data_IF_640356470886
#
_entry.id   IF_640356470886
#
_cell.length_a   1.000
_cell.length_b   1.000
_cell.length_c   1.000
_cell.angle_alpha   90.00
_cell.angle_beta   90.00
_cell.angle_gamma   90.00
#
_symmetry.space_group_name_H-M   'P 1'
#
loop_
_entity.id
_entity.type
_entity.pdbx_description
1 polymer ?
#
# COMPACT_ATOMS: atom_id res chain seq x y z
N UNK A 1 -15.65 77.06 -34.97
CA UNK A 1 -15.01 76.18 -34.06
C UNK A 1 -15.92 74.55 -33.93
N UNK A 2 -14.93 73.35 -34.66
CA UNK A 2 -15.92 72.23 -34.94
C UNK A 2 -14.52 71.16 -33.77
N UNK A 3 -15.41 70.69 -32.94
CA UNK A 3 -14.86 69.72 -32.12
C UNK A 3 -15.26 68.77 -32.27
N UNK A 4 -13.87 67.90 -32.45
CA UNK A 4 -14.30 66.70 -32.87
C UNK A 4 -13.83 65.85 -32.00
N UNK A 5 -14.68 64.86 -31.56
CA UNK A 5 -14.70 64.00 -30.37
C UNK A 5 -14.36 62.51 -30.58
N UNK A 6 -12.90 62.10 -30.44
CA UNK A 6 -12.36 60.69 -30.54
C UNK A 6 -12.73 60.09 -29.85
N UNK A 7 -13.54 58.92 -30.09
CA UNK A 7 -13.91 57.78 -28.92
C UNK A 7 -12.69 56.57 -28.98
N UNK A 8 -12.28 56.34 -27.98
CA UNK A 8 -10.97 55.19 -27.65
C UNK A 8 -11.70 53.84 -27.62
N UNK A 9 -12.04 52.64 -28.46
CA UNK A 9 -12.43 51.33 -28.27
C UNK A 9 -11.32 50.72 -27.60
N UNK A 10 -11.61 50.57 -26.28
CA UNK A 10 -10.55 49.27 -25.85
C UNK A 10 -10.90 48.11 -25.94
N UNK A 11 -10.49 47.18 -26.83
CA UNK A 11 -10.81 45.88 -27.08
C UNK A 11 -10.17 45.21 -25.63
N UNK A 12 -10.77 44.54 -25.17
CA UNK A 12 -10.84 43.83 -24.09
C UNK A 12 -9.94 42.27 -24.31
N UNK A 13 -8.88 41.82 -24.27
CA UNK A 13 -8.82 40.55 -24.45
C UNK A 13 -8.69 40.13 -23.34
N UNK A 14 -9.75 38.98 -23.33
CA UNK A 14 -10.10 38.01 -22.23
C UNK A 14 -9.17 36.62 -22.74
N UNK A 15 -8.19 36.63 -21.79
CA UNK A 15 -6.89 35.56 -21.72
C UNK A 15 -8.06 34.23 -21.31
N UNK A 16 -8.57 33.65 -22.00
CA UNK A 16 -8.91 32.28 -21.19
C UNK A 16 -7.53 31.45 -20.60
N UNK A 17 -7.99 31.37 -19.41
CA UNK A 17 -6.63 29.98 -19.05
C UNK A 17 -7.49 28.91 -18.95
N UNK A 18 -7.33 28.25 -19.96
CA UNK A 18 -6.88 26.63 -20.15
C UNK A 18 -6.08 26.18 -19.33
N UNK A 19 -6.63 25.49 -17.84
CA UNK A 19 -5.92 24.85 -17.12
C UNK A 19 -6.50 23.62 -17.60
N UNK A 20 -4.83 23.29 -18.37
CA UNK A 20 -4.24 22.04 -18.73
C UNK A 20 -4.69 20.89 -18.09
N UNK A 21 -5.47 19.90 -18.11
CA UNK A 21 -5.47 18.77 -16.94
C UNK A 21 -4.29 18.40 -16.84
N UNK A 22 -3.79 18.68 -14.93
CA UNK A 22 -2.77 18.05 -14.59
C UNK A 22 -2.74 16.79 -14.85
N UNK A 23 -1.88 16.23 -16.06
CA UNK A 23 -1.36 14.97 -16.13
C UNK A 23 -1.02 14.57 -14.89
N UNK A 24 -1.84 13.96 -13.85
CA UNK A 24 -1.14 13.18 -12.56
C UNK A 24 0.04 12.47 -12.69
N UNK A 25 0.98 13.40 -12.54
CA UNK A 25 2.40 12.41 -12.58
C UNK A 25 2.54 11.14 -12.46
N UNK A 26 2.60 9.39 -12.55
CA UNK A 26 2.99 8.51 -12.05
C UNK A 26 4.03 8.55 -11.56
N UNK A 27 4.62 8.59 -10.68
CA UNK A 27 5.99 9.52 -10.11
C UNK A 27 6.77 8.52 -9.79
N UNK A 28 5.77 7.11 -8.97
CA UNK A 28 6.48 6.27 -8.66
C UNK A 28 7.35 5.06 -10.41
N UNK A 29 5.80 4.65 -10.52
CA UNK A 29 6.17 3.92 -12.05
C UNK A 29 7.18 4.44 -13.13
N UNK A 30 7.26 5.93 -13.02
CA UNK A 30 9.01 6.29 -14.20
C UNK A 30 9.86 6.04 -13.31
N UNK A 31 9.97 6.87 -12.24
CA UNK A 31 11.24 6.46 -11.38
C UNK A 31 11.66 5.25 -11.23
N UNK A 32 10.69 4.34 -11.02
CA UNK A 32 11.21 2.46 -11.27
C UNK A 32 11.67 2.37 -12.92
N UNK A 33 11.28 3.17 -13.66
CA UNK A 33 11.65 2.50 -15.26
C UNK A 33 10.40 1.18 -15.33
N UNK A 34 9.34 1.46 -14.75
CA UNK A 34 8.18 1.15 -15.40
C UNK A 34 6.76 1.90 -16.38
N UNK A 35 6.36 0.98 -16.85
CA UNK A 35 5.07 1.09 -17.86
C UNK A 35 4.10 1.00 -17.38
N UNK A 36 3.15 1.71 -17.79
CA UNK A 36 1.88 2.11 -17.04
C UNK A 36 0.35 1.42 -18.22
N UNK A 37 -0.19 -0.21 -17.82
CA UNK A 37 -0.87 -0.50 -18.91
C UNK A 37 -2.09 0.02 -18.89
N UNK A 38 -3.14 -0.33 -19.91
CA UNK A 38 -4.37 0.12 -19.95
C UNK A 38 -5.40 0.05 -18.59
N UNK A 39 -5.27 -0.91 -17.67
CA UNK A 39 -5.86 -1.01 -16.79
C UNK A 39 -5.10 -0.59 -15.35
N UNK A 40 -4.21 0.93 -15.78
CA UNK A 40 -3.59 1.58 -15.26
C UNK A 40 -3.18 0.96 -13.73
N UNK A 41 -2.32 -0.13 -13.70
CA UNK A 41 -1.35 -0.86 -13.41
C UNK A 41 -0.27 -0.60 -13.99
N UNK A 42 1.21 -0.15 -13.24
CA UNK A 42 2.57 0.11 -13.27
C UNK A 42 2.74 -1.37 -13.49
N UNK A 43 4.05 -1.44 -14.21
CA UNK A 43 4.72 -2.91 -14.76
C UNK A 43 5.99 -2.33 -14.47
N UNK A 44 7.01 -3.27 -13.61
CA UNK A 44 8.42 -2.98 -13.60
C UNK A 44 8.82 -4.14 -13.84
N UNK A 45 10.29 -4.42 -14.92
CA UNK A 45 10.65 -5.76 -15.30
C UNK A 45 12.10 -5.10 -15.31
N UNK A 46 12.99 -6.33 -14.38
CA UNK A 46 14.47 -5.86 -14.61
C UNK A 46 15.17 -7.36 -14.68
N UNK A 47 15.92 -7.65 -15.57
CA UNK A 47 16.48 -8.95 -15.76
C UNK A 47 17.95 -8.88 -16.40
N UNK A 48 18.51 -9.57 -14.94
CA UNK A 48 20.25 -9.39 -15.59
C UNK A 48 20.46 -10.82 -15.14
N UNK A 49 21.74 -10.96 -15.54
CA UNK A 49 22.13 -12.61 -15.49
C UNK A 49 22.43 -13.00 -13.54
N UNK A 50 22.49 -12.13 -12.85
CA UNK A 50 22.40 -12.43 -11.37
C UNK A 50 21.08 -12.06 -10.52
N UNK A 51 19.98 -11.26 -11.16
CA UNK A 51 18.58 -11.08 -11.05
C UNK A 51 17.94 -10.96 -11.75
N UNK A 52 16.65 -11.47 -11.47
CA UNK A 52 15.03 -10.47 -11.91
C UNK A 52 14.62 -9.97 -11.40
N UNK A 53 13.70 -8.48 -11.26
CA UNK A 53 12.94 -7.99 -10.42
C UNK A 53 11.74 -7.62 -11.03
N UNK A 54 10.41 -7.87 -10.47
CA UNK A 54 9.41 -7.73 -11.23
C UNK A 54 8.15 -6.91 -10.18
N UNK A 55 8.04 -6.16 -10.55
CA UNK A 55 6.58 -4.69 -9.06
C UNK A 55 5.48 -4.71 -10.48
N UNK A 56 4.79 -5.00 -9.82
CA UNK A 56 3.10 -4.63 -10.39
C UNK A 56 2.49 -4.24 -9.19
N UNK A 57 1.77 -2.63 -9.58
CA UNK A 57 1.17 -2.18 -8.76
C UNK A 57 0.26 -1.03 -9.06
N UNK A 58 -0.88 -0.46 -8.57
CA UNK A 58 -2.18 0.64 -8.95
C UNK A 58 -1.40 1.70 -9.13
N UNK A 59 -1.64 2.20 -9.76
CA UNK A 59 -1.05 4.04 -10.00
C UNK A 59 -1.98 5.05 -9.18
N UNK A 60 -3.34 4.81 -9.07
CA UNK A 60 -3.90 5.79 -8.35
C UNK A 60 -3.77 5.83 -6.88
N UNK A 61 -2.79 5.26 -6.38
CA UNK A 61 -2.66 5.51 -4.99
C UNK A 61 -1.93 6.84 -4.76
N UNK A 62 -2.74 7.67 -3.58
CA UNK A 62 -2.58 9.33 -3.60
C UNK A 62 -0.83 9.38 -3.50
N UNK A 63 -0.21 8.92 -2.43
CA UNK A 63 1.27 9.12 -2.04
C UNK A 63 2.47 8.19 -2.91
N UNK A 64 2.51 8.27 -4.30
CA UNK A 64 3.36 7.72 -5.34
C UNK A 64 4.11 7.73 -4.61
N UNK A 65 4.92 8.79 -3.72
CA UNK A 65 5.92 9.20 -3.49
C UNK A 65 6.79 7.93 -2.35
N UNK A 66 5.79 7.62 -1.92
CA UNK A 66 5.97 6.54 -0.55
C UNK A 66 6.28 5.10 -1.10
N UNK A 67 5.24 5.05 -1.93
CA UNK A 67 5.54 3.70 -2.76
C UNK A 67 6.74 3.94 -3.47
N UNK A 68 7.33 4.78 -4.08
CA UNK A 68 8.74 4.75 -5.28
C UNK A 68 9.21 4.29 -4.29
N UNK A 69 9.67 5.21 -2.84
CA UNK A 69 11.03 5.14 -1.84
C UNK A 69 11.12 3.79 -1.29
N UNK A 70 9.89 3.10 -0.86
CA UNK A 70 9.88 1.98 -0.43
C UNK A 70 10.58 0.83 -1.73
N UNK A 71 9.89 0.88 -3.11
CA UNK A 71 9.79 0.43 -3.65
C UNK A 71 11.67 0.19 -4.65
N UNK A 72 11.90 1.64 -4.52
CA UNK A 72 13.68 1.56 -4.57
C UNK A 72 14.36 1.18 -3.68
N UNK A 73 13.99 1.46 -2.37
CA UNK A 73 14.93 1.48 -1.35
C UNK A 73 15.20 -1.09 -1.38
N UNK A 74 13.86 -1.35 -1.61
CA UNK A 74 13.71 -2.77 -1.77
C UNK A 74 14.17 -3.19 -3.39
N UNK A 75 14.35 -2.79 -3.78
CA UNK A 75 15.10 -3.36 -5.03
C UNK A 75 16.57 -3.02 -5.10
N UNK A 76 17.18 -2.18 -4.62
CA UNK A 76 18.76 -1.52 -4.67
C UNK A 76 18.86 -2.63 -3.66
N UNK A 77 18.64 -2.76 -2.08
CA UNK A 77 18.75 -3.80 -1.51
C UNK A 77 18.73 -5.17 -2.21
N UNK A 78 17.81 -5.48 -2.30
CA UNK A 78 18.01 -7.03 -3.43
C UNK A 78 19.24 -6.91 -4.23
N UNK A 79 19.44 -5.92 -5.34
CA UNK A 79 20.31 -5.84 -6.37
C UNK A 79 21.81 -5.87 -5.76
N UNK A 80 22.08 -5.46 -4.31
CA UNK A 80 23.53 -5.24 -3.93
C UNK A 80 23.74 -6.57 -3.54
N UNK A 81 23.01 -7.56 -2.70
CA UNK A 81 22.76 -8.68 -2.54
C UNK A 81 23.36 -9.44 -4.02
N UNK A 82 22.76 -9.56 -4.93
CA UNK A 82 22.36 -10.38 -5.82
C UNK A 82 23.82 -10.08 -6.59
N UNK A 83 24.55 -8.80 -6.34
CA UNK A 83 25.71 -8.45 -7.31
C UNK A 83 27.08 -8.58 -6.56
N UNK A 84 26.73 -9.37 -5.39
CA UNK A 84 27.68 -9.13 -4.48
C UNK A 84 28.82 -10.45 -4.88
N UNK A 85 30.01 -10.45 -4.88
CA UNK A 85 31.32 -11.55 -5.10
C UNK A 85 31.14 -12.74 -3.84
N UNK A 86 30.81 -13.32 -5.31
CA UNK A 86 30.34 -14.92 -4.39
C UNK A 86 28.78 -15.60 -4.28
N UNK A 87 27.94 -14.63 -4.89
CA UNK A 87 26.68 -15.33 -5.53
C UNK A 87 27.01 -16.60 -5.29
N UNK A 88 25.52 -17.20 -5.26
CA UNK A 88 25.62 -19.05 -5.87
C UNK A 88 24.08 -19.16 -6.65
N UNK A 89 23.55 -19.69 -6.85
CA UNK A 89 21.81 -19.91 -7.30
C UNK A 89 21.24 -18.98 -7.48
N UNK A 90 22.39 -18.17 -8.57
CA UNK A 90 21.81 -17.56 -9.38
C UNK A 90 20.78 -17.83 -10.69
N UNK A 91 19.95 -17.13 -11.28
CA UNK A 91 19.49 -15.64 -10.82
C UNK A 91 18.71 -15.10 -9.52
N UNK A 92 19.14 -14.38 -8.58
CA UNK A 92 17.81 -14.26 -7.73
C UNK A 92 17.24 -13.78 -7.90
N UNK A 93 15.34 -13.68 -7.21
CA UNK A 93 14.31 -13.45 -7.78
C UNK A 93 14.00 -12.42 -6.70
N UNK A 94 13.63 -11.37 -7.36
CA UNK A 94 12.36 -10.83 -6.36
C UNK A 94 11.31 -10.13 -7.27
N UNK A 95 10.07 -10.22 -6.66
CA UNK A 95 8.57 -9.95 -7.11
C UNK A 95 7.58 -9.80 -6.26
N UNK A 96 7.62 -8.52 -6.58
CA UNK A 96 6.46 -7.40 -5.72
C UNK A 96 5.06 -6.64 -6.63
N UNK A 97 3.80 -7.67 -5.86
CA UNK A 97 2.49 -7.50 -6.22
C UNK A 97 1.89 -6.36 -5.24
N UNK A 98 1.35 -5.36 -5.80
CA UNK A 98 0.43 -4.26 -5.15
C UNK A 98 -0.99 -4.57 -5.61
N UNK A 99 -1.30 -4.81 -4.34
CA UNK A 99 -3.41 -4.56 -4.86
C UNK A 99 -3.84 -3.80 -3.89
N UNK A 100 -4.57 -2.87 -5.00
CA UNK A 100 -5.41 -1.27 -4.38
C UNK A 100 -6.97 -2.09 -3.65
N UNK A 101 -7.21 -1.29 -2.70
CA UNK A 101 -8.30 -1.37 -1.47
C UNK A 101 -8.63 0.08 -1.60
N UNK A 102 -9.80 0.49 -1.45
CA UNK A 102 -10.75 1.36 -0.77
C UNK A 102 -11.79 1.17 -0.32
N UNK A 103 -11.52 2.28 0.45
CA UNK A 103 -13.51 2.37 1.62
C UNK A 103 -13.61 3.68 1.67
N UNK A 104 -15.10 3.91 1.28
CA UNK A 104 -16.12 5.45 1.34
C UNK A 104 -15.96 5.72 -0.24
N UNK A 105 -16.46 6.64 -0.14
CA UNK A 105 -16.25 7.45 -1.61
C UNK A 105 -15.45 7.80 -2.11
N UNK A 106 -15.04 8.50 -3.18
CA UNK A 106 -13.43 8.62 -3.94
C UNK A 106 -13.46 9.93 -3.55
N UNK A 107 -13.99 10.84 -2.87
CA UNK A 107 -13.31 12.14 -2.62
C UNK A 107 -13.51 12.08 -0.73
N UNK A 108 -13.97 11.11 -0.07
CA UNK A 108 -13.89 10.98 1.58
C UNK A 108 -13.17 10.30 2.13
N UNK A 109 -13.22 9.10 1.19
CA UNK A 109 -12.83 7.83 2.02
C UNK A 109 -11.41 7.50 1.89
N UNK A 110 -10.98 6.23 1.99
CA UNK A 110 -9.36 5.88 1.99
C UNK A 110 -8.84 5.12 0.92
N UNK A 111 -7.83 5.19 0.96
CA UNK A 111 -6.68 4.55 -0.56
C UNK A 111 -5.96 3.42 0.31
N UNK A 112 -6.10 2.06 -0.46
CA UNK A 112 -4.85 1.27 0.62
C UNK A 112 -4.28 0.85 -0.75
N UNK A 113 -2.70 0.80 -0.50
CA UNK A 113 -1.93 -0.09 -1.84
C UNK A 113 -1.38 -1.43 -0.63
N UNK A 114 -1.25 -2.66 -0.70
CA UNK A 114 -0.32 -3.72 0.09
C UNK A 114 0.05 -4.44 -0.90
N UNK A 115 1.43 -4.27 -0.64
CA UNK A 115 2.88 -5.25 -1.66
C UNK A 115 2.56 -6.33 -0.47
N UNK A 116 2.60 -7.85 -1.91
CA UNK A 116 2.89 -9.24 -1.04
C UNK A 116 4.54 -9.06 -1.74
N UNK A 117 5.68 -9.42 -1.21
CA UNK A 117 6.73 -9.24 -1.74
C UNK A 117 7.66 -10.57 -1.44
N UNK A 118 7.93 -11.08 -2.67
CA UNK A 118 8.50 -12.70 -2.67
C UNK A 118 10.59 -12.47 -3.08
N UNK A 119 11.01 -12.63 -2.07
CA UNK A 119 12.27 -13.05 -2.49
C UNK A 119 13.35 -14.47 -2.40
N UNK A 120 13.97 -14.17 -3.27
CA UNK A 120 14.61 -15.31 -3.06
C UNK A 120 16.23 -15.28 -3.42
N UNK A 121 17.10 -15.37 -2.39
CA UNK A 121 18.25 -14.91 -2.82
C UNK A 121 19.76 -16.24 -2.57
N UNK A 122 19.02 -17.11 -3.25
CA UNK A 122 19.91 -18.46 -3.56
C UNK A 122 19.61 -19.49 -1.76
N UNK A 123 19.33 -18.66 -1.26
CA UNK A 123 18.87 -19.33 0.09
C UNK A 123 18.18 -20.85 0.35
N UNK A 124 18.44 -21.03 1.71
CA UNK A 124 17.74 -22.72 1.81
C UNK A 124 15.94 -22.11 1.45
N UNK A 125 15.30 -20.91 1.96
CA UNK A 125 13.89 -20.83 2.37
C UNK A 125 13.82 -19.13 1.89
N UNK A 126 13.21 -19.35 0.54
CA UNK A 126 12.85 -17.69 -0.06
C UNK A 126 11.82 -17.17 1.40
N UNK A 127 11.92 -15.86 1.18
CA UNK A 127 10.82 -15.11 1.97
C UNK A 127 10.01 -14.16 1.41
N UNK A 128 8.24 -14.03 2.44
CA UNK A 128 7.37 -13.84 1.55
C UNK A 128 6.99 -12.56 2.95
N UNK A 129 7.09 -11.15 2.73
CA UNK A 129 6.68 -10.27 3.66
C UNK A 129 5.48 -9.08 3.00
N UNK A 130 4.88 -8.52 3.88
CA UNK A 130 3.98 -7.50 3.29
C UNK A 130 4.31 -6.50 3.43
N UNK A 131 3.99 -4.99 2.72
CA UNK A 131 4.19 -3.41 2.42
C UNK A 131 2.84 -2.99 2.40
N UNK A 132 2.26 -2.16 3.56
CA UNK A 132 1.05 -1.76 3.01
C UNK A 132 1.19 -0.04 2.96
N UNK A 133 0.13 0.41 2.57
CA UNK A 133 -0.15 2.15 2.81
C UNK A 133 -1.79 2.33 2.45
N UNK A 134 -1.74 3.29 3.34
CA UNK A 134 -2.86 3.24 3.82
C UNK A 134 -3.17 5.24 3.34
N UNK A 135 -3.96 5.55 2.98
CA UNK A 135 -3.89 6.94 3.02
C UNK A 135 -5.83 7.44 3.29
N UNK A 136 -5.65 8.76 3.99
CA UNK A 136 -7.17 9.51 4.38
C UNK A 136 -6.99 10.53 3.34
N UNK A 137 -8.28 10.41 2.34
CA UNK A 137 -8.36 11.07 1.05
C UNK A 137 -8.51 12.72 1.59
N UNK A 138 -9.75 12.72 2.35
CA UNK A 138 -9.69 13.88 3.60
C UNK A 138 -8.86 14.89 3.85
N UNK A 139 -7.88 14.13 4.71
CA UNK A 139 -7.04 14.55 5.49
C UNK A 139 -5.92 14.99 4.82
N UNK A 140 -5.53 14.68 3.80
CA UNK A 140 -4.41 14.35 2.93
C UNK A 140 -3.32 13.35 4.11
N UNK A 141 -3.22 12.78 4.14
CA UNK A 141 -2.44 11.90 5.25
C UNK A 141 -2.24 10.43 5.43
N UNK A 142 -1.31 9.97 5.47
CA UNK A 142 -1.04 8.28 5.89
C UNK A 142 -2.04 7.95 7.48
N UNK A 143 -2.39 6.72 6.48
CA UNK A 143 -3.28 6.36 7.85
C UNK A 143 -2.09 5.16 8.52
N UNK A 144 -1.84 5.24 10.00
CA UNK A 144 -0.90 4.02 10.25
C UNK A 144 -1.93 3.34 11.84
N UNK A 145 -1.25 2.38 11.85
CA UNK A 145 -1.78 1.45 13.06
C UNK A 145 -2.10 2.47 14.87
N UNK A 146 -1.31 3.62 14.42
CA UNK A 146 -1.50 4.60 15.65
C UNK A 146 -2.89 5.44 15.27
N UNK A 147 -3.01 5.73 14.32
CA UNK A 147 -3.97 6.72 14.08
C UNK A 147 -5.31 5.97 13.82
N UNK A 148 -5.38 4.85 13.46
CA UNK A 148 -6.43 4.05 12.85
C UNK A 148 -7.40 3.88 13.83
N UNK A 149 -6.88 3.63 15.11
CA UNK A 149 -7.55 3.41 16.70
C UNK A 149 -7.75 4.68 17.57
N UNK A 150 -8.67 5.25 18.42
CA UNK A 150 -9.00 6.04 19.30
C UNK A 150 -7.94 5.98 20.12
N UNK A 151 -7.65 7.31 20.99
CA UNK A 151 -6.39 7.36 21.97
C UNK A 151 -7.00 6.52 23.38
N UNK A 152 -6.55 5.75 24.02
CA UNK A 152 -6.50 5.48 25.32
C UNK A 152 -7.51 3.70 25.28
N UNK A 153 -7.58 3.64 24.12
CA UNK A 153 -8.15 2.50 24.02
C UNK A 153 -7.51 0.68 23.29
N UNK A 154 -7.51 -0.28 23.65
CA UNK A 154 -6.90 -1.21 23.53
C UNK A 154 -7.28 -2.44 22.43
N UNK A 155 -7.31 -1.97 20.97
CA UNK A 155 -7.98 -2.39 19.94
C UNK A 155 -7.61 -4.20 20.09
N UNK A 156 -6.25 -4.26 20.34
CA UNK A 156 -5.43 -5.51 20.30
C UNK A 156 -6.75 -6.80 20.98
N UNK A 157 -6.72 -6.34 22.19
CA UNK A 157 -7.79 -6.96 23.17
C UNK A 157 -9.19 -7.61 22.29
N UNK A 158 -9.58 -7.36 21.28
CA UNK A 158 -10.61 -6.88 20.27
C UNK A 158 -10.21 -8.25 19.38
N UNK A 159 -8.99 -7.42 18.27
CA UNK A 159 -8.38 -7.66 17.24
C UNK A 159 -8.04 -9.04 17.57
N UNK A 160 -6.93 -9.26 18.47
CA UNK A 160 -6.26 -10.75 18.59
C UNK A 160 -7.49 -11.99 17.96
N UNK A 161 -8.52 -12.00 19.62
CA UNK A 161 -9.54 -13.23 18.99
C UNK A 161 -9.77 -13.60 17.64
N UNK A 162 -10.05 -12.38 16.90
CA UNK A 162 -10.87 -12.58 15.59
C UNK A 162 -9.64 -12.97 14.96
N UNK A 163 -8.11 -12.52 15.01
CA UNK A 163 -7.41 -12.90 14.02
C UNK A 163 -6.98 -14.37 14.13
N UNK A 164 -6.76 -14.73 15.74
CA UNK A 164 -6.69 -16.16 15.61
C UNK A 164 -7.45 -16.90 15.27
N UNK A 165 -8.79 -16.88 15.51
CA UNK A 165 -9.59 -17.65 15.02
C UNK A 165 -9.57 -17.61 13.36
N UNK A 166 -9.43 -16.69 12.60
CA UNK A 166 -9.16 -16.83 11.06
C UNK A 166 -8.51 -17.56 10.57
N UNK A 167 -6.76 -17.25 11.23
CA UNK A 167 -5.80 -17.74 10.99
C UNK A 167 -5.93 -19.26 11.55
N UNK A 168 -6.37 -19.83 12.81
CA UNK A 168 -6.80 -20.94 13.04
C UNK A 168 -7.61 -21.83 11.35
N UNK A 169 -8.42 -20.99 10.95
CA UNK A 169 -9.13 -21.53 10.03
C UNK A 169 -8.58 -21.92 9.07
N UNK A 170 -7.16 -21.02 8.96
CA UNK A 170 -6.84 -21.17 7.46
C UNK A 170 -6.18 -22.10 7.55
N UNK A 171 -5.10 -22.45 8.46
CA UNK A 171 -4.46 -23.43 8.85
C UNK A 171 -4.51 -24.83 9.26
N UNK A 172 -5.85 -24.87 9.69
CA UNK A 172 -6.45 -26.29 9.98
C UNK A 172 -5.96 -26.82 11.53
N UNK A 173 -5.05 -25.58 12.13
CA UNK A 173 -4.67 -25.88 13.41
C UNK A 173 -5.47 -24.98 14.71
N UNK A 174 -5.61 -25.22 16.04
CA UNK A 174 -6.33 -24.44 17.44
C UNK A 174 -4.46 -23.62 17.85
N UNK A 175 -5.25 -22.30 17.86
CA UNK A 175 -4.41 -21.48 18.38
C UNK A 175 -3.42 -20.82 17.88
N UNK A 176 -2.80 -20.96 16.73
CA UNK A 176 -1.44 -21.05 16.30
C UNK A 176 -0.17 -19.62 16.54
N UNK A 177 -1.25 -18.82 16.89
CA UNK A 177 -0.56 -17.40 17.24
C UNK A 177 -0.47 -17.18 18.51
N UNK A 178 0.58 -16.66 19.37
CA UNK A 178 0.80 -16.64 20.68
C UNK A 178 0.23 -15.53 21.56
N UNK A 179 -0.33 -15.48 22.67
CA UNK A 179 -0.67 -13.84 22.59
C UNK A 179 -0.04 -13.16 23.47
N UNK A 180 1.43 -13.38 23.30
CA UNK A 180 3.00 -12.35 23.33
C UNK A 180 2.68 -11.73 21.73
N UNK A 181 2.89 -12.84 20.26
CA UNK A 181 2.37 -12.12 19.11
C UNK A 181 1.65 -11.52 18.96
N UNK A 182 0.06 -12.09 19.03
CA UNK A 182 -1.28 -11.54 19.26
C UNK A 182 -1.37 -10.34 19.51
N UNK A 183 -0.56 -9.78 20.99
CA UNK A 183 -1.00 -8.70 21.39
C UNK A 183 -0.15 -7.31 21.16
N UNK A 184 0.95 -7.92 20.00
CA UNK A 184 2.10 -6.41 20.20
C UNK A 184 1.74 -5.97 18.50
N UNK A 185 1.56 -4.31 19.19
CA UNK A 185 1.17 -3.82 17.90
C UNK A 185 2.15 -3.95 17.02
N UNK A 186 3.32 -4.07 17.12
CA UNK A 186 4.14 -4.22 16.09
C UNK A 186 4.31 -5.33 15.02
N UNK A 187 3.05 -5.90 15.18
CA UNK A 187 2.52 -7.34 14.57
C UNK A 187 1.65 -6.96 13.08
N UNK A 188 1.02 -5.57 13.95
CA UNK A 188 -0.21 -5.28 13.25
C UNK A 188 -0.27 -3.80 11.90
N UNK A 189 1.31 -3.51 11.90
CA UNK A 189 1.22 -2.23 11.63
C UNK A 189 0.94 -2.26 9.72
N UNK A 190 1.09 -3.66 8.86
CA UNK A 190 0.64 -3.84 7.35
C UNK A 190 -0.82 -4.28 8.03
N UNK A 191 -1.81 -3.34 7.81
CA UNK A 191 -3.54 -3.21 7.20
C UNK A 191 -3.73 -2.94 5.86
N UNK A 192 -4.96 -3.13 5.40
CA UNK A 192 -5.77 -1.91 4.70
C UNK A 192 -7.06 -1.86 5.00
N UNK A 193 -7.79 -1.38 3.91
CA UNK A 193 -9.49 -0.93 4.66
C UNK A 193 -10.39 -0.95 3.67
N UNK A 194 -11.19 -1.87 3.68
CA UNK A 194 -12.19 -1.72 2.69
C UNK A 194 -13.93 -1.15 3.48
N UNK A 195 -14.91 -1.04 2.58
CA UNK A 195 -15.71 -0.63 3.76
C UNK A 195 -16.48 -1.54 4.73
N UNK A 196 -16.56 -2.90 4.74
CA UNK A 196 -16.49 -4.00 6.06
C UNK A 196 -15.94 -4.19 6.93
N UNK A 197 -14.08 -4.35 6.27
CA UNK A 197 -13.21 -4.40 6.99
C UNK A 197 -12.08 -3.81 7.16
N UNK A 198 -11.20 -4.21 7.94
CA UNK A 198 -10.00 -4.22 8.37
C UNK A 198 -8.75 -5.34 8.00
N UNK A 199 -8.36 -5.25 6.78
CA UNK A 199 -7.60 -6.88 6.66
C UNK A 199 -6.29 -6.37 6.89
N UNK A 200 -5.99 -7.42 8.14
CA UNK A 200 -4.12 -7.51 8.87
C UNK A 200 -3.36 -8.62 7.80
N UNK A 201 -1.78 -8.24 7.46
CA UNK A 201 -1.15 -8.79 6.70
C UNK A 201 0.20 -9.60 7.63
N UNK A 202 0.36 -10.51 7.37
CA UNK A 202 1.66 -11.28 8.44
C UNK A 202 2.47 -11.56 7.52
N UNK A 203 3.76 -11.57 7.63
CA UNK A 203 5.09 -12.19 6.60
C UNK A 203 4.78 -13.31 7.26
N UNK A 204 5.77 -14.34 6.32
CA UNK A 204 6.31 -15.74 6.74
C UNK A 204 7.09 -15.56 8.16
N UNK A 205 6.46 -16.15 8.85
CA UNK A 205 7.77 -16.38 10.58
C UNK A 205 7.12 -14.96 11.44
N UNK A 206 6.03 -13.91 11.10
CA UNK A 206 6.26 -13.19 11.47
C UNK A 206 5.12 -12.88 12.63
N UNK A 207 4.20 -13.93 12.89
CA UNK A 207 3.34 -13.99 14.03
C UNK A 207 3.14 -15.87 14.62
N UNK A 208 3.85 -16.40 13.97
CA UNK A 208 3.72 -17.96 13.94
C UNK A 208 5.29 -19.05 13.46
N UNK A 209 5.62 -19.81 13.32
CA UNK A 209 6.78 -20.27 12.43
C UNK A 209 6.79 -20.29 10.77
N UNK A 210 7.98 -19.91 9.73
CA UNK A 210 7.63 -20.14 8.70
C UNK A 210 7.21 -20.70 7.95
N UNK A 211 6.86 -21.99 8.40
CA UNK A 211 5.66 -22.95 7.78
C UNK A 211 4.68 -22.87 7.63
N UNK A 212 3.62 -21.45 8.28
CA UNK A 212 2.75 -21.42 8.13
C UNK A 212 2.81 -20.75 6.77
N UNK A 213 3.67 -20.18 5.90
CA UNK A 213 3.43 -18.91 4.58
C UNK A 213 3.27 -17.57 5.45
N UNK A 214 3.28 -16.81 4.37
CA UNK A 214 2.59 -15.67 4.91
C UNK A 214 0.99 -15.46 4.88
N UNK A 215 0.59 -14.86 5.63
CA UNK A 215 -0.60 -14.94 5.89
C UNK A 215 -1.85 -13.38 5.69
N UNK A 216 -3.14 -13.70 6.38
CA UNK A 216 -3.85 -12.37 6.01
C UNK A 216 -4.65 -12.92 7.28
N UNK A 217 -5.39 -11.99 7.69
CA UNK A 217 -6.84 -11.94 8.46
C UNK A 217 -7.85 -10.45 8.59
N UNK A 218 -9.30 -11.17 8.12
CA UNK A 218 -10.34 -10.38 8.27
C UNK A 218 -10.77 -9.80 9.53
N UNK A 219 -11.01 -8.52 9.51
CA UNK A 219 -11.58 -8.15 10.76
C UNK A 219 -12.93 -7.39 10.60
N UNK A 220 -13.97 -7.87 10.79
CA UNK A 220 -14.98 -7.23 10.23
C UNK A 220 -15.19 -5.63 11.35
N UNK A 221 -15.15 -4.35 10.85
CA UNK A 221 -15.29 -3.44 11.22
C UNK A 221 -16.23 -2.95 12.13
N UNK A 222 -17.51 -3.61 11.88
CA UNK A 222 -18.67 -4.16 12.79
C UNK A 222 -18.06 -4.32 14.69
N UNK A 223 -17.42 -5.23 14.46
CA UNK A 223 -16.59 -5.96 15.58
C UNK A 223 -15.24 -5.07 16.61
N UNK A 224 -15.12 -3.97 15.86
CA UNK A 224 -14.17 -2.88 16.23
C UNK A 224 -14.73 -1.54 16.08
N UNK A 225 -15.74 -1.49 16.39
CA UNK A 225 -16.56 0.33 15.54
C UNK A 225 -16.22 0.95 17.25
N UNK A 226 -16.58 0.39 17.75
CA UNK A 226 -15.69 1.13 19.52
C UNK A 226 -14.49 2.10 19.31
N UNK A 227 -13.46 1.04 18.93
CA UNK A 227 -12.16 1.36 19.13
C UNK A 227 -11.49 1.98 17.56
N UNK A 228 -12.33 1.97 16.57
CA UNK A 228 -11.82 2.85 15.77
C UNK A 228 -12.06 4.20 15.57
N UNK A 229 -11.11 4.84 15.13
CA UNK A 229 -10.91 6.48 15.07
C UNK A 229 -12.12 6.75 13.79
N UNK A 230 -11.69 5.81 12.67
CA UNK A 230 -12.33 6.08 11.43
C UNK A 230 -14.22 5.89 11.32
N UNK A 231 -15.23 7.31 10.83
CA UNK A 231 -16.39 6.75 10.90
C UNK A 231 -16.59 5.45 9.94
N UNK A 232 -18.02 5.32 10.64
CA UNK A 232 -18.70 4.04 9.95
C UNK A 232 -18.88 4.82 8.36
N UNK A 233 -18.61 3.80 7.68
CA UNK A 233 -18.86 3.64 6.25
C UNK A 233 -20.39 4.12 6.12
N UNK A 234 -21.00 5.29 5.57
CA UNK A 234 -22.65 5.22 5.43
C UNK A 234 -22.97 4.94 3.59
N UNK A 235 -23.14 3.76 3.35
CA UNK A 235 -23.97 3.52 2.06
C UNK A 235 -24.90 3.72 1.57
N UNK A 236 -24.81 4.71 0.82
CA UNK A 236 -26.19 5.50 0.42
C UNK A 236 -27.00 4.44 -0.12
#
# INVERSE_FOLDING_TARGET
MRIVATALLTAGVVAGWLAAPAAAAQPACTQLGGVVDADQICRVHMEQPSYRVDFTFPVDYPDQQALAAYLTQTRDGFVNVADMSGAWNLPYVLDGRGTGYRSGPDDAGTRSVVFEVYENVGGAHPQTWYKAFNWDVVKQAPITFDTLFKPDTQPLEVIYPIVQSEVSRQLGVDSPITPADGLDPAKYQEFVLTDDEVIFFFGQGEVMPGAGGALRAAVPRSAIADVLALPPVVTP
#
